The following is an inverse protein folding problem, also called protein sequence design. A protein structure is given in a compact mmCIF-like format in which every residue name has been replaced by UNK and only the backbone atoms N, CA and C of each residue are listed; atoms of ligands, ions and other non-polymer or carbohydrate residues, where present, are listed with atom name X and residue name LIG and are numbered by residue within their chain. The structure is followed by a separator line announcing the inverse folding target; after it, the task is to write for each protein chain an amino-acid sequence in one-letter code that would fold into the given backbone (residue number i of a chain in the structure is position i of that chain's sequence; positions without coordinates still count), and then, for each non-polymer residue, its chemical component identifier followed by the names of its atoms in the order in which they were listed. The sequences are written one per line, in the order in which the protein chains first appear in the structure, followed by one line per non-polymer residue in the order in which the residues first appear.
data_IF_623847823093
#
_entry.id   IF_623847823093
#
_cell.length_a   1.000
_cell.length_b   1.000
_cell.length_c   1.000
_cell.angle_alpha   90.00
_cell.angle_beta   90.00
_cell.angle_gamma   90.00
#
_symmetry.space_group_name_H-M   'P 1'
#
loop_
_entity.id
_entity.type
_entity.pdbx_description
1 polymer ?
#
# COMPACT_ATOMS: atom_id res chain seq x y z
N UNK A 1 -26.45 -65.17 -28.37
CA UNK A 1 -25.62 -64.59 -27.31
C UNK A 1 -25.93 -63.24 -26.93
N UNK A 2 -25.92 -63.16 -25.25
CA UNK A 2 -25.92 -61.27 -24.97
C UNK A 2 -24.76 -60.88 -24.97
N UNK A 3 -24.63 -59.63 -25.58
CA UNK A 3 -23.56 -58.26 -25.59
C UNK A 3 -22.98 -58.21 -23.89
N UNK A 4 -22.46 -58.53 -23.55
CA UNK A 4 -22.20 -57.64 -21.92
C UNK A 4 -21.27 -56.83 -22.51
N UNK A 5 -21.74 -55.45 -21.99
CA UNK A 5 -20.73 -54.33 -22.44
C UNK A 5 -19.83 -54.17 -21.24
N UNK A 6 -18.36 -54.03 -21.43
CA UNK A 6 -17.41 -53.99 -20.56
C UNK A 6 -17.01 -52.91 -20.07
N UNK A 7 -17.32 -52.14 -18.83
CA UNK A 7 -16.97 -50.81 -19.01
C UNK A 7 -15.26 -50.29 -19.06
N UNK A 8 -15.16 -49.33 -20.17
CA UNK A 8 -14.11 -48.90 -20.11
C UNK A 8 -13.27 -48.20 -19.57
N UNK A 9 -12.43 -48.82 -18.21
CA UNK A 9 -11.47 -48.45 -17.67
C UNK A 9 -10.60 -47.35 -18.72
N UNK A 10 -10.53 -46.24 -18.52
CA UNK A 10 -9.09 -45.42 -19.00
C UNK A 10 -7.93 -45.58 -18.22
N UNK A 11 -7.42 -46.83 -18.55
CA UNK A 11 -5.85 -46.62 -17.58
C UNK A 11 -4.63 -45.97 -18.01
N UNK A 12 -4.86 -44.91 -18.55
CA UNK A 12 -3.81 -44.29 -19.61
C UNK A 12 -4.23 -43.19 -19.28
N UNK A 13 -3.34 -41.91 -19.58
CA UNK A 13 -3.61 -40.23 -19.69
C UNK A 13 -3.53 -39.80 -20.89
N UNK A 14 -4.16 -40.34 -21.83
CA UNK A 14 -4.13 -40.44 -23.20
C UNK A 14 -5.51 -39.81 -22.93
N UNK A 15 -5.96 -38.51 -23.15
CA UNK A 15 -7.23 -37.76 -22.74
C UNK A 15 -7.55 -37.63 -24.15
N UNK A 16 -8.65 -37.52 -24.51
CA UNK A 16 -9.17 -37.63 -26.12
C UNK A 16 -9.46 -36.09 -26.52
N UNK A 17 -8.81 -35.66 -27.71
CA UNK A 17 -8.47 -33.84 -28.16
C UNK A 17 -9.95 -33.45 -27.41
N UNK A 18 -11.20 -33.66 -27.74
CA UNK A 18 -12.39 -33.37 -27.36
C UNK A 18 -12.59 -32.96 -26.03
N UNK A 19 -12.30 -33.89 -24.48
CA UNK A 19 -12.11 -33.59 -23.46
C UNK A 19 -10.95 -32.56 -23.18
N UNK A 20 -9.51 -32.26 -23.89
CA UNK A 20 -8.83 -31.40 -23.89
C UNK A 20 -9.35 -30.00 -24.09
N UNK A 21 -10.09 -29.81 -25.02
CA UNK A 21 -10.78 -28.82 -25.63
C UNK A 21 -11.43 -28.59 -24.20
N UNK A 22 -12.67 -29.43 -23.39
CA UNK A 22 -13.79 -28.93 -22.50
C UNK A 22 -12.64 -28.55 -21.45
N UNK A 23 -11.69 -29.62 -21.31
CA UNK A 23 -10.72 -29.06 -19.93
C UNK A 23 -10.18 -27.62 -20.14
N UNK A 24 -9.55 -27.64 -21.22
CA UNK A 24 -9.12 -26.01 -21.65
C UNK A 24 -10.10 -25.08 -20.70
N UNK A 25 -11.36 -25.47 -21.64
CA UNK A 25 -12.40 -23.95 -21.25
C UNK A 25 -13.24 -23.66 -19.81
N UNK A 26 -12.90 -25.32 -19.75
CA UNK A 26 -13.44 -25.13 -17.89
C UNK A 26 -12.27 -24.42 -17.01
N UNK A 27 -10.95 -24.89 -17.07
CA UNK A 27 -9.93 -23.92 -16.65
C UNK A 27 -9.99 -22.33 -17.56
N UNK A 28 -10.28 -21.94 -18.33
CA UNK A 28 -10.06 -20.68 -18.49
C UNK A 28 -11.42 -20.30 -17.87
N UNK A 29 -12.47 -20.62 -17.67
CA UNK A 29 -13.71 -19.96 -17.19
C UNK A 29 -13.19 -19.70 -15.60
N UNK A 30 -12.67 -21.02 -15.28
CA UNK A 30 -12.85 -21.13 -14.00
C UNK A 30 -11.66 -19.44 -13.54
N UNK A 31 -10.10 -19.34 -14.05
CA UNK A 31 -9.55 -18.24 -14.34
C UNK A 31 -10.28 -17.32 -14.41
N UNK A 32 -11.22 -16.70 -15.33
CA UNK A 32 -11.82 -15.79 -15.53
C UNK A 32 -12.89 -15.26 -14.56
N UNK A 33 -13.30 -16.79 -14.00
CA UNK A 33 -14.15 -16.44 -12.80
C UNK A 33 -13.38 -15.38 -11.26
N UNK A 34 -12.11 -16.36 -11.18
CA UNK A 34 -11.37 -16.11 -10.09
C UNK A 34 -10.63 -14.81 -10.03
N UNK A 35 -10.40 -14.29 -11.39
CA UNK A 35 -9.88 -12.72 -11.97
C UNK A 35 -11.33 -11.87 -11.47
N UNK A 36 -12.53 -12.26 -11.89
CA UNK A 36 -13.90 -11.20 -11.22
C UNK A 36 -14.10 -11.61 -9.75
N UNK A 37 -13.66 -12.31 -9.12
CA UNK A 37 -13.58 -12.23 -7.70
C UNK A 37 -12.71 -11.60 -6.85
N UNK A 38 -11.49 -11.93 -7.47
CA UNK A 38 -10.37 -10.81 -7.17
C UNK A 38 -10.89 -9.46 -7.15
N UNK A 39 -10.84 -8.82 -8.22
CA UNK A 39 -11.62 -7.93 -8.83
C UNK A 39 -12.73 -7.47 -8.06
N UNK A 40 -13.76 -7.85 -7.61
CA UNK A 40 -15.09 -7.81 -6.59
C UNK A 40 -14.31 -7.46 -5.45
N UNK A 41 -13.73 -8.20 -4.93
CA UNK A 41 -12.82 -8.40 -3.87
C UNK A 41 -12.14 -6.90 -3.47
N UNK A 42 -11.84 -6.41 -4.40
CA UNK A 42 -10.85 -5.31 -4.25
C UNK A 42 -11.71 -3.93 -4.34
N UNK A 43 -12.99 -3.85 -5.20
CA UNK A 43 -13.45 -2.89 -5.19
C UNK A 43 -14.81 -3.19 -3.58
N UNK A 44 -14.54 -4.36 -3.25
CA UNK A 44 -15.11 -4.11 -1.55
C UNK A 44 -14.08 -3.56 -0.62
N UNK A 45 -12.37 -3.71 -1.09
CA UNK A 45 -11.42 -3.15 0.04
C UNK A 45 -12.29 -1.47 0.41
N UNK A 46 -12.06 -1.17 1.68
CA UNK A 46 -12.49 0.40 1.80
C UNK A 46 -12.09 0.94 0.62
N UNK A 47 -12.98 2.25 0.84
CA UNK A 47 -12.78 3.25 -0.70
C UNK A 47 -11.52 4.14 -0.32
N UNK A 48 -10.48 3.81 0.62
CA UNK A 48 -9.74 4.57 0.89
C UNK A 48 -8.46 3.87 1.18
N UNK A 49 -8.14 2.45 0.90
CA UNK A 49 -6.75 1.79 0.48
C UNK A 49 -6.10 2.61 -0.01
N UNK A 50 -4.75 3.38 0.42
CA UNK A 50 -3.62 3.57 -0.42
C UNK A 50 -3.17 2.67 -1.34
N UNK A 51 -2.77 2.91 -2.84
CA UNK A 51 -2.50 1.99 -3.49
C UNK A 51 -1.43 3.07 -4.41
N UNK A 52 -0.83 2.47 -4.92
CA UNK A 52 0.47 2.96 -5.84
C UNK A 52 0.16 3.98 -7.26
N UNK A 53 -1.40 2.58 -7.35
CA UNK A 53 -2.15 3.44 -8.51
C UNK A 53 -2.80 4.89 -8.61
N UNK A 54 -3.18 5.17 -7.09
CA UNK A 54 -3.70 6.01 -6.71
C UNK A 54 -2.90 7.36 -6.61
N UNK A 55 -1.82 7.10 -6.18
CA UNK A 55 -0.12 7.83 -5.89
C UNK A 55 0.08 8.54 -7.11
N UNK A 56 0.40 7.24 -7.86
CA UNK A 56 0.62 7.88 -10.18
C UNK A 56 -0.77 8.85 -10.60
N UNK A 57 -2.10 7.98 -10.07
CA UNK A 57 -2.72 8.76 -10.89
C UNK A 57 -3.32 10.30 -10.14
N UNK A 58 -2.77 10.38 -8.95
CA UNK A 58 -2.79 11.71 -8.39
C UNK A 58 -1.92 12.66 -8.89
N UNK A 59 -0.26 12.37 -8.97
CA UNK A 59 0.48 12.67 -9.99
C UNK A 59 0.33 13.54 -11.09
N UNK A 60 -0.02 12.36 -11.86
CA UNK A 60 -0.41 12.74 -13.27
C UNK A 60 -1.60 13.70 -13.63
N UNK A 61 -2.74 13.21 -13.10
CA UNK A 61 -4.08 14.01 -13.14
C UNK A 61 -3.71 15.43 -13.46
N UNK A 62 -4.07 16.65 -14.39
CA UNK A 62 -3.56 17.26 -14.81
C UNK A 62 -5.33 18.57 -14.74
N UNK A 63 -6.69 17.82 -15.10
CA UNK A 63 -7.91 17.73 -14.50
C UNK A 63 -8.26 19.05 -13.66
N UNK A 64 -8.41 19.74 -13.23
CA UNK A 64 -9.01 20.50 -12.35
C UNK A 64 -9.88 19.78 -11.61
N UNK A 65 -10.98 19.63 -12.42
CA UNK A 65 -12.05 19.20 -11.63
C UNK A 65 -11.97 17.60 -11.22
N UNK A 66 -11.29 16.77 -11.48
CA UNK A 66 -11.01 15.57 -11.33
C UNK A 66 -9.72 15.56 -10.19
N UNK A 67 -8.43 16.67 -10.24
CA UNK A 67 -7.37 16.33 -9.05
C UNK A 67 -8.09 17.09 -7.60
N UNK A 68 -9.09 18.35 -8.51
CA UNK A 68 -9.64 18.34 -6.76
C UNK A 68 -11.12 17.34 -5.66
N UNK A 69 -11.32 16.45 -6.76
CA UNK A 69 -11.62 15.48 -5.87
C UNK A 69 -10.53 14.29 -5.85
N UNK A 70 -9.72 14.03 -6.13
CA UNK A 70 -8.29 12.94 -5.65
C UNK A 70 -7.77 13.98 -4.55
N UNK A 71 -7.82 15.00 -4.24
CA UNK A 71 -7.43 15.76 -3.07
C UNK A 71 -8.23 15.65 -2.11
N UNK A 72 -9.94 15.62 -1.97
CA UNK A 72 -10.59 15.49 -0.77
C UNK A 72 -10.70 14.27 -0.46
N UNK A 73 -10.29 13.13 -1.60
CA UNK A 73 -10.08 11.53 -0.98
C UNK A 73 -8.73 11.30 -0.53
N UNK A 74 -7.69 12.16 -0.97
CA UNK A 74 -6.22 12.15 -0.02
C UNK A 74 -6.59 12.67 1.30
N UNK A 75 -6.95 14.26 1.32
CA UNK A 75 -7.61 14.31 2.47
C UNK A 75 -8.26 13.36 3.80
N UNK A 76 -9.45 12.57 3.23
CA UNK A 76 -10.40 11.80 3.96
C UNK A 76 -9.08 10.23 4.18
N UNK A 77 -8.27 10.22 3.40
CA UNK A 77 -6.99 9.23 4.04
C UNK A 77 -5.90 9.87 4.57
N UNK A 78 -5.51 10.79 4.78
CA UNK A 78 -4.99 11.45 5.70
C UNK A 78 -5.43 11.54 7.20
N UNK A 79 -6.92 11.74 7.24
CA UNK A 79 -7.72 11.77 8.41
C UNK A 79 -8.11 10.67 9.29
N UNK A 80 -8.28 9.60 8.36
CA UNK A 80 -7.96 7.82 8.59
C UNK A 80 -6.40 7.50 9.79
N UNK A 81 -5.38 7.93 8.23
CA UNK A 81 -3.99 7.90 8.91
C UNK A 81 -3.84 8.09 10.46
N UNK A 82 -4.06 9.67 10.76
CA UNK A 82 -4.15 10.52 11.51
C UNK A 82 -4.88 9.33 13.05
N UNK A 83 -5.62 8.71 13.03
CA UNK A 83 -6.66 8.25 13.95
C UNK A 83 -5.88 6.85 14.21
N UNK A 84 -5.52 5.91 12.75
CA UNK A 84 -4.47 4.84 13.03
C UNK A 84 -3.20 5.00 13.72
N UNK A 85 -2.31 6.11 13.40
CA UNK A 85 -0.71 6.40 14.17
C UNK A 85 -1.29 7.22 15.97
N UNK A 86 -2.68 7.14 16.01
CA UNK A 86 -2.90 7.44 17.56
C UNK A 86 -2.49 8.88 17.55
N UNK A 87 -2.79 10.19 16.56
CA UNK A 87 -2.14 11.29 16.66
C UNK A 87 -2.90 12.23 18.14
N UNK A 88 -4.05 11.67 18.13
CA UNK A 88 -4.38 12.72 19.67
C UNK A 88 -3.98 12.33 20.37
N UNK A 89 -3.81 10.82 20.67
CA UNK A 89 -3.58 9.76 21.62
C UNK A 89 -2.18 9.64 22.12
N UNK A 90 -0.90 9.85 21.61
CA UNK A 90 0.07 9.94 21.93
C UNK A 90 1.05 8.53 21.61
N UNK A 91 -0.13 7.80 20.40
CA UNK A 91 0.41 6.40 19.82
C UNK A 91 -0.20 5.58 20.43
N UNK A 92 -1.08 5.74 21.57
CA UNK A 92 -1.99 4.40 22.35
C UNK A 92 -3.52 4.77 22.17
N UNK A 93 -3.98 3.53 22.05
CA UNK A 93 -5.24 2.89 22.26
C UNK A 93 -4.95 1.42 21.48
N UNK A 94 -6.79 1.29 21.73
CA UNK A 94 -7.06 -0.73 21.00
C UNK A 94 -7.47 -0.75 19.53
N UNK A 95 -7.05 0.64 18.68
CA UNK A 95 -7.17 0.54 17.29
C UNK A 95 -5.76 1.50 16.84
N UNK A 96 -5.16 1.83 17.85
CA UNK A 96 -3.92 2.20 16.88
C UNK A 96 -3.04 1.00 16.61
N UNK A 97 -2.65 1.24 15.30
CA UNK A 97 -1.71 0.33 14.62
C UNK A 97 -0.55 1.36 13.83
N UNK A 98 0.39 1.48 14.90
CA UNK A 98 1.65 2.31 14.37
C UNK A 98 2.20 2.29 12.78
N UNK A 99 2.86 0.84 12.94
CA UNK A 99 3.43 0.06 11.90
C UNK A 99 2.64 0.27 10.33
N UNK A 100 1.16 -0.26 10.45
CA UNK A 100 0.28 0.14 9.08
C UNK A 100 -0.07 1.47 9.26
N UNK A 101 -0.26 2.46 9.66
CA UNK A 101 -0.08 3.93 9.67
C UNK A 101 0.77 4.62 8.95
N UNK A 102 2.28 4.37 9.74
CA UNK A 102 3.29 4.85 9.12
C UNK A 102 3.37 4.59 7.74
N UNK A 103 3.12 3.68 6.95
CA UNK A 103 3.21 2.68 5.81
C UNK A 103 2.47 3.46 5.14
N UNK A 104 1.17 3.72 5.49
CA UNK A 104 0.25 3.82 4.94
C UNK A 104 0.75 6.02 4.45
N UNK A 105 1.08 6.06 5.50
CA UNK A 105 1.58 8.08 5.36
C UNK A 105 2.78 8.18 4.60
N UNK A 106 3.60 6.90 4.50
CA UNK A 106 4.58 7.58 3.64
C UNK A 106 3.97 7.19 2.01
N UNK A 107 3.05 6.13 1.71
CA UNK A 107 2.50 5.90 0.54
C UNK A 107 1.50 7.42 -0.16
N UNK A 108 1.11 8.20 0.84
CA UNK A 108 0.60 9.08 1.06
C UNK A 108 1.72 10.83 0.53
N UNK A 109 2.56 10.76 1.67
CA UNK A 109 3.59 11.33 1.03
C UNK A 109 4.60 11.48 -0.11
N UNK A 110 4.35 10.68 -0.81
CA UNK A 110 4.51 10.57 -2.25
C UNK A 110 3.32 11.82 -3.64
N UNK A 111 2.16 12.19 -2.61
CA UNK A 111 1.32 12.59 -3.30
C UNK A 111 1.60 14.20 -3.08
N UNK A 112 2.03 14.53 -4.26
CA UNK A 112 3.05 15.80 -4.26
C UNK A 112 2.19 17.19 -3.82
N UNK A 113 2.59 18.46 -3.10
CA UNK A 113 1.75 19.37 -2.58
C UNK A 113 1.45 19.29 -1.46
N UNK A 114 0.14 19.80 -1.13
CA UNK A 114 -0.71 19.83 0.25
C UNK A 114 -0.72 18.59 1.06
N UNK A 115 -1.13 17.57 0.17
CA UNK A 115 -0.78 16.14 1.36
C UNK A 115 0.23 15.44 0.91
N UNK A 116 1.28 15.83 0.44
CA UNK A 116 2.88 15.31 0.89
C UNK A 116 2.85 16.27 2.08
N UNK A 117 2.68 17.43 2.28
CA UNK A 117 3.53 18.19 3.36
C UNK A 117 2.56 17.95 4.70
N UNK A 118 1.11 17.32 4.28
CA UNK A 118 0.57 16.86 5.63
C UNK A 118 0.71 15.76 6.04
N UNK A 119 1.05 14.74 4.65
CA UNK A 119 1.82 13.60 5.53
C UNK A 119 3.16 13.23 6.06
N UNK A 120 3.77 14.64 5.53
CA UNK A 120 4.71 14.34 6.38
C UNK A 120 5.04 15.10 7.91
N UNK A 121 3.80 15.75 8.34
CA UNK A 121 3.73 16.57 9.79
C UNK A 121 3.02 15.47 10.41
N UNK A 122 2.46 14.52 9.94
CA UNK A 122 1.81 13.70 10.41
C UNK A 122 2.75 12.35 11.13
N UNK A 123 3.47 11.97 9.69
CA UNK A 123 4.47 11.72 10.47
C UNK A 123 5.57 11.47 11.71
N UNK A 124 6.07 12.44 11.23
CA UNK A 124 6.62 13.71 12.67
C UNK A 124 6.17 13.85 13.78
N UNK A 125 4.80 13.93 13.65
CA UNK A 125 4.58 14.30 14.95
C UNK A 125 4.26 12.91 15.61
N UNK A 126 3.91 11.89 14.87
CA UNK A 126 3.60 10.59 15.58
C UNK A 126 4.96 9.44 15.29
N UNK A 127 6.30 9.78 14.96
CA UNK A 127 7.10 9.09 15.18
C UNK A 127 8.31 10.01 16.54
N UNK A 128 7.84 11.49 16.95
CA UNK A 128 7.99 11.76 18.08
C UNK A 128 7.49 11.33 19.01
N UNK A 129 5.85 11.08 18.95
CA UNK A 129 5.15 11.08 20.36
C UNK A 129 4.89 9.35 20.76
N UNK A 130 4.82 8.81 19.52
CA UNK A 130 4.84 7.33 19.72
C UNK A 130 5.47 6.32 20.71
N UNK A 131 5.23 5.50 21.66
CA UNK A 131 5.61 4.71 22.52
C UNK A 131 7.01 3.72 21.71
N UNK A 132 8.14 3.32 22.45
CA UNK A 132 8.90 2.39 22.18
C UNK A 132 7.99 1.43 22.21
N UNK A 133 8.32 0.46 21.02
CA UNK A 133 7.53 -0.73 20.79
C UNK A 133 8.40 -1.76 20.11
N UNK A 134 9.24 -3.02 20.36
CA UNK A 134 10.21 -3.40 19.50
C UNK A 134 9.47 -3.85 18.16
N UNK A 135 8.08 -4.29 18.12
CA UNK A 135 7.07 -4.64 16.78
C UNK A 135 7.45 -3.69 15.48
N UNK A 136 7.73 -2.59 15.94
CA UNK A 136 8.02 -1.15 15.04
C UNK A 136 9.16 -1.22 14.54
N UNK A 137 10.18 -1.91 14.93
CA UNK A 137 11.76 -2.26 13.92
C UNK A 137 11.56 -2.21 12.51
N UNK A 138 10.91 -3.59 12.18
CA UNK A 138 10.83 -3.39 11.20
C UNK A 138 10.51 -2.49 9.67
N UNK A 139 9.44 -1.81 10.81
CA UNK A 139 8.76 -0.66 10.25
C UNK A 139 9.32 0.41 10.27
N UNK A 140 10.34 0.84 11.11
CA UNK A 140 11.74 1.79 10.92
C UNK A 140 12.34 1.53 9.91
N UNK A 141 13.04 0.59 9.82
CA UNK A 141 14.21 0.42 8.90
C UNK A 141 13.31 0.50 7.18
N UNK A 142 11.91 0.41 7.25
CA UNK A 142 11.34 0.17 5.87
C UNK A 142 11.20 1.79 5.45
N UNK A 143 11.16 3.12 6.36
CA UNK A 143 11.09 4.17 7.24
C UNK A 143 12.42 4.72 6.84
N UNK A 144 13.54 4.02 7.32
CA UNK A 144 15.05 4.75 7.16
C UNK A 144 15.17 4.31 5.61
N UNK A 145 15.08 3.14 4.75
CA UNK A 145 15.25 2.86 3.47
C UNK A 145 14.66 3.90 2.81
N UNK A 146 13.14 4.16 2.88
CA UNK A 146 12.86 5.09 2.07
C UNK A 146 12.66 6.76 2.39
N UNK A 147 13.38 7.09 3.66
CA UNK A 147 13.53 8.02 3.91
C UNK A 147 15.12 8.85 3.24
N UNK A 148 16.12 7.38 3.20
CA UNK A 148 17.29 7.56 2.15
C UNK A 148 17.00 8.22 1.22
N UNK A 149 16.27 7.31 0.56
CA UNK A 149 15.94 7.20 -1.14
C UNK A 149 15.14 8.48 -1.30
N UNK A 150 14.27 8.99 -0.42
CA UNK A 150 14.25 10.65 -0.99
C UNK A 150 14.95 11.63 -0.53
N UNK A 151 15.77 11.69 0.02
CA UNK A 151 16.97 12.14 0.61
C UNK A 151 18.32 12.26 -0.70
N UNK A 152 18.55 10.94 -1.58
CA UNK A 152 19.32 10.72 -2.79
C UNK A 152 18.49 11.31 -3.51
N UNK A 153 17.22 10.95 -4.16
CA UNK A 153 16.53 11.40 -5.39
C UNK A 153 16.18 12.69 -5.46
N UNK A 154 16.17 14.17 -4.14
CA UNK A 154 15.84 15.14 -4.33
C UNK A 154 16.92 15.86 -4.26
N UNK A 155 17.85 15.37 -3.10
CA UNK A 155 19.19 16.33 -3.28
C UNK A 155 20.06 16.42 -4.42
N UNK A 156 20.08 15.87 -5.65
CA UNK A 156 20.18 15.89 -6.95
C UNK A 156 20.19 17.03 -7.42
N UNK A 157 19.08 17.04 -7.10
CA UNK A 157 18.36 18.27 -8.28
C UNK A 157 17.63 19.57 -8.71
N UNK A 158 18.09 19.94 -7.35
CA UNK A 158 17.91 21.29 -7.02
C UNK A 158 19.35 22.35 -5.84
N UNK A 159 19.80 23.04 -6.17
CA UNK A 159 20.61 23.91 -5.27
C UNK A 159 20.26 24.82 -3.49
N UNK A 160 18.78 24.55 -3.73
CA UNK A 160 18.04 24.84 -2.69
C UNK A 160 16.67 24.08 -1.60
N UNK A 161 16.96 23.37 -0.46
CA UNK A 161 16.01 22.63 -0.08
C UNK A 161 14.55 23.37 0.42
N UNK A 162 13.67 22.62 -0.11
CA UNK A 162 11.99 23.26 0.21
C UNK A 162 12.18 22.56 1.74
N UNK A 163 10.32 23.30 2.06
CA UNK A 163 9.88 22.63 3.45
C UNK A 163 9.69 21.21 3.49
N UNK A 164 9.41 20.60 2.40
CA UNK A 164 9.70 19.28 2.56
C UNK A 164 10.68 18.37 2.38
N UNK A 165 11.63 18.76 2.04
CA UNK A 165 13.13 18.16 2.04
C UNK A 165 13.50 18.17 3.65
N UNK A 166 13.82 19.38 4.18
CA UNK A 166 13.99 19.67 5.70
C UNK A 166 12.85 18.76 6.24
N UNK A 167 12.04 18.80 6.40
CA UNK A 167 10.87 17.67 6.89
C UNK A 167 11.52 15.93 6.68
N UNK A 168 11.86 15.93 5.53
CA UNK A 168 12.37 14.38 4.96
C UNK A 168 13.24 14.55 5.74
N UNK A 169 14.38 15.32 6.04
CA UNK A 169 15.68 15.23 6.85
C UNK A 169 15.62 15.39 8.50
N UNK A 170 14.29 15.82 8.91
CA UNK A 170 14.01 15.03 10.19
C UNK A 170 13.55 14.18 10.59
N UNK A 171 12.87 13.51 9.55
CA UNK A 171 12.23 12.55 9.13
C UNK A 171 13.43 11.35 9.82
N UNK A 172 13.95 11.57 8.49
CA UNK A 172 15.23 10.45 9.04
C UNK A 172 15.96 11.08 10.34
N UNK A 173 16.24 11.93 10.31
CA UNK A 173 17.75 12.00 12.29
C UNK A 173 15.96 11.17 12.93
N UNK A 174 14.72 11.27 13.26
CA UNK A 174 14.00 10.77 14.62
C UNK A 174 13.84 9.20 14.45
N UNK A 175 13.67 8.49 12.44
CA UNK A 175 13.64 7.32 12.52
C UNK A 175 15.00 7.01 13.03
N UNK A 176 16.48 6.99 12.94
CA UNK A 176 17.50 6.62 12.90
C UNK A 176 18.05 6.82 14.88
N UNK A 177 17.01 7.67 15.24
CA UNK A 177 17.03 7.61 16.47
C UNK A 177 16.39 6.99 17.41
N UNK A 178 15.26 6.36 16.83
CA UNK A 178 14.61 5.64 17.45
C UNK A 178 15.17 4.04 17.08
N UNK A 179 15.89 3.86 15.98
CA UNK A 179 16.38 2.18 15.64
C UNK A 179 17.80 2.44 16.64
N UNK A 180 18.37 3.88 16.72
CA UNK A 180 19.90 4.00 17.62
C UNK A 180 19.46 3.46 18.86
N UNK A 181 17.51 3.81 19.88
CA UNK A 181 17.56 3.87 21.19
C UNK A 181 17.28 2.31 21.41
N UNK A 182 16.81 1.14 20.22
CA UNK A 182 16.58 -0.20 20.69
C UNK A 182 17.34 -0.65 20.15
N UNK A 183 19.06 -0.26 19.75
CA UNK A 183 19.81 -1.47 19.69
C UNK A 183 20.63 -0.88 20.78
#
# INVERSE_FOLDING_TARGET
MPIIKIPIVKKFGIISHTYQLQLQEKLAKEASEALKRSRKKEMRRNPVHITEEFVKKFNCTQELKEKGRLITIAQQMLSWNKRKVGFNTMGSGSNVNLSAGWTDLVLLAQCKGIIQDGALDILLTSLDHAPFDPDQISCLFFLAETVLYWIFADAIQQPYLYSSEIKIIKLGFLVFLRLFIFH
#
